data_IF_038956874024
#
_entry.id   IF_038956874024
#
_cell.length_a   1.000
_cell.length_b   1.000
_cell.length_c   1.000
_cell.angle_alpha   90.00
_cell.angle_beta   90.00
_cell.angle_gamma   90.00
#
_symmetry.space_group_name_H-M   'P 1'
#
loop_
_entity.id
_entity.type
_entity.pdbx_description
1 polymer ?
#
# COMPACT_ATOMS: atom_id res chain seq x y z
N UNK A 1 -7.79 -18.64 -11.09
CA UNK A 1 -6.58 -17.48 -9.85
C UNK A 1 -7.53 -16.36 -10.45
N UNK A 2 -7.95 -15.82 -9.52
CA UNK A 2 -8.45 -14.08 -9.55
C UNK A 2 -6.82 -13.35 -9.08
N UNK A 3 -6.41 -12.43 -9.13
CA UNK A 3 -5.52 -11.55 -9.01
C UNK A 3 -6.00 -10.01 -8.81
N UNK A 4 -5.59 -9.69 -7.33
CA UNK A 4 -5.81 -8.10 -7.34
C UNK A 4 -4.64 -7.54 -7.21
N UNK A 5 -4.27 -7.18 -8.49
CA UNK A 5 -3.04 -6.10 -8.72
C UNK A 5 -3.30 -4.18 -9.05
N UNK A 6 -3.99 -3.69 -7.95
CA UNK A 6 -4.34 -2.38 -7.86
C UNK A 6 -3.17 -1.76 -8.14
N UNK A 7 -2.12 -2.25 -7.59
CA UNK A 7 -0.01 -1.75 -7.71
C UNK A 7 0.14 -1.88 -9.48
N UNK A 8 -0.35 -3.46 -9.84
CA UNK A 8 0.07 -3.97 -10.93
C UNK A 8 0.22 -3.69 -12.21
N UNK A 9 -0.79 -1.95 -12.31
CA UNK A 9 -1.02 -1.58 -13.84
C UNK A 9 0.17 -1.48 -15.24
N UNK A 10 1.75 -1.09 -14.39
CA UNK A 10 2.73 -0.74 -15.63
C UNK A 10 3.25 -2.63 -15.60
N UNK A 11 2.84 -3.30 -14.98
CA UNK A 11 3.58 -4.73 -15.32
C UNK A 11 3.06 -5.54 -16.55
N UNK A 12 4.18 -5.98 -17.09
CA UNK A 12 4.18 -6.55 -18.58
C UNK A 12 4.67 -5.38 -19.91
N UNK A 13 4.83 -3.90 -19.39
CA UNK A 13 4.81 -3.29 -20.54
C UNK A 13 6.37 -2.76 -20.66
N UNK A 14 7.31 -3.51 -19.92
CA UNK A 14 8.30 -3.76 -19.81
C UNK A 14 9.42 -4.86 -19.63
N UNK A 15 10.72 -5.42 -20.19
CA UNK A 15 11.57 -6.38 -19.88
C UNK A 15 11.85 -6.51 -18.21
N UNK A 16 12.04 -5.48 -17.53
CA UNK A 16 12.83 -4.93 -16.30
C UNK A 16 11.42 -4.82 -15.19
N UNK A 17 10.51 -5.18 -15.44
CA UNK A 17 9.25 -4.95 -14.83
C UNK A 17 8.65 -6.83 -14.51
N UNK A 18 8.55 -6.59 -13.09
CA UNK A 18 7.17 -8.12 -13.39
C UNK A 18 6.72 -8.52 -14.56
N UNK A 19 6.23 -9.90 -15.11
CA UNK A 19 5.45 -10.08 -15.78
C UNK A 19 3.72 -9.61 -15.61
N UNK A 20 3.00 -9.41 -16.38
CA UNK A 20 1.67 -9.24 -16.29
C UNK A 20 1.15 -10.60 -16.12
N UNK A 21 0.07 -10.17 -15.06
CA UNK A 21 -0.75 -11.15 -14.43
C UNK A 21 -1.50 -12.27 -15.56
N UNK A 22 -1.69 -12.11 -16.99
CA UNK A 22 -1.73 -13.27 -17.78
C UNK A 22 -1.04 -14.13 -18.29
N UNK A 23 0.21 -12.87 -18.56
CA UNK A 23 1.51 -14.12 -18.84
C UNK A 23 2.00 -15.01 -17.80
N UNK A 24 1.47 -15.31 -16.37
CA UNK A 24 1.55 -16.34 -15.66
C UNK A 24 0.91 -17.03 -15.65
N UNK A 25 -0.75 -17.02 -15.88
CA UNK A 25 -1.89 -18.02 -16.10
C UNK A 25 -2.87 -17.34 -15.30
N UNK A 26 -2.91 -15.82 -15.27
CA UNK A 26 -4.29 -15.56 -14.23
C UNK A 26 -5.65 -15.73 -15.11
N UNK A 27 -6.85 -15.94 -14.63
CA UNK A 27 -8.07 -16.27 -14.95
C UNK A 27 -8.62 -14.56 -14.95
N UNK A 28 -8.47 -14.12 -14.19
CA UNK A 28 -8.63 -12.47 -14.08
C UNK A 28 -8.10 -11.74 -13.29
N UNK A 29 -8.30 -10.64 -13.68
CA UNK A 29 -7.33 -9.52 -12.92
C UNK A 29 -7.76 -8.33 -12.37
N UNK A 30 -7.99 -7.60 -11.67
CA UNK A 30 -7.87 -6.28 -11.02
C UNK A 30 -6.93 -5.78 -11.01
N UNK A 31 -7.24 -4.31 -11.21
CA UNK A 31 -5.66 -3.41 -11.72
C UNK A 31 -6.41 -1.61 -11.38
N UNK A 32 -5.80 -1.45 -10.39
CA UNK A 32 -6.40 0.80 -10.37
C UNK A 32 -5.35 1.43 -11.55
N UNK A 33 -6.17 2.10 -12.39
CA UNK A 33 -5.50 2.53 -13.48
C UNK A 33 -4.87 3.67 -12.79
N UNK A 34 -5.90 4.31 -11.80
CA UNK A 34 -5.09 6.05 -11.38
C UNK A 34 -3.69 5.59 -9.90
N UNK A 35 -3.60 4.21 -9.82
CA UNK A 35 -2.80 3.99 -8.42
C UNK A 35 -1.41 4.35 -9.16
N UNK A 36 -0.85 3.45 -10.44
CA UNK A 36 0.46 3.29 -10.59
C UNK A 36 0.68 4.17 -12.25
N UNK A 37 -0.69 4.77 -13.06
CA UNK A 37 -0.43 4.80 -14.20
C UNK A 37 -1.36 6.30 -13.89
N UNK A 38 -1.23 7.41 -14.98
CA UNK A 38 -1.84 8.46 -15.16
C UNK A 38 -3.20 8.34 -15.37
N UNK A 39 -4.28 7.54 -14.61
CA UNK A 39 -5.36 7.63 -14.56
C UNK A 39 -5.97 8.65 -13.48
N UNK A 40 -7.39 8.88 -13.78
CA UNK A 40 -8.24 9.49 -12.92
C UNK A 40 -8.60 8.79 -12.12
N UNK A 41 -8.69 9.47 -10.64
CA UNK A 41 -9.36 9.00 -9.29
C UNK A 41 -10.34 7.85 -9.77
N UNK A 42 -11.14 6.33 -9.57
CA UNK A 42 -12.16 5.75 -9.67
C UNK A 42 -11.42 4.92 -10.59
N UNK A 43 -10.40 5.26 -11.55
CA UNK A 43 -10.22 4.58 -12.92
C UNK A 43 -9.78 3.12 -12.49
N UNK A 44 -10.52 1.72 -12.57
CA UNK A 44 -10.11 0.71 -12.56
C UNK A 44 -11.29 -0.12 -13.70
N UNK A 45 -9.84 -1.23 -14.08
CA UNK A 45 -10.21 -2.31 -14.84
C UNK A 45 -10.59 -3.85 -14.20
N UNK A 46 -11.14 -4.84 -14.46
CA UNK A 46 -11.72 -5.92 -14.52
C UNK A 46 -11.55 -6.52 -15.60
N UNK A 47 -10.33 -7.32 -15.66
CA UNK A 47 -9.73 -8.12 -17.18
C UNK A 47 -10.26 -10.29 -16.82
N UNK A 48 -10.79 -10.16 -17.30
CA UNK A 48 -11.10 -11.60 -17.11
C UNK A 48 -11.02 -12.88 -18.45
N UNK A 49 -10.35 -13.61 -18.63
CA UNK A 49 -10.57 -14.64 -19.39
C UNK A 49 -11.94 -15.41 -18.98
N UNK A 50 -12.68 -15.85 -20.16
CA UNK A 50 -14.19 -16.35 -20.12
C UNK A 50 -13.76 -18.02 -20.02
N UNK A 51 -12.92 -18.70 -19.75
CA UNK A 51 -12.80 -20.49 -20.27
C UNK A 51 -13.39 -20.67 -18.92
N UNK A 52 -12.66 -20.44 -17.37
CA UNK A 52 -13.48 -20.51 -16.48
C UNK A 52 -14.47 -19.56 -15.76
N UNK A 53 -14.62 -18.26 -16.33
CA UNK A 53 -15.28 -17.81 -15.61
C UNK A 53 -16.40 -17.46 -16.43
N UNK A 54 -17.68 -17.18 -15.99
CA UNK A 54 -18.60 -17.11 -16.87
C UNK A 54 -19.05 -15.35 -16.94
N UNK A 55 -19.38 -15.12 -18.58
CA UNK A 55 -19.73 -13.88 -19.01
C UNK A 55 -20.87 -13.10 -18.15
N UNK A 56 -21.83 -14.10 -18.36
CA UNK A 56 -23.20 -13.82 -17.56
C UNK A 56 -23.11 -13.21 -16.61
N UNK A 57 -21.97 -13.70 -15.24
CA UNK A 57 -22.71 -13.81 -13.91
C UNK A 57 -21.34 -12.30 -13.83
N UNK A 58 -20.02 -12.11 -14.55
CA UNK A 58 -19.58 -11.36 -15.01
C UNK A 58 -20.17 -9.75 -14.62
N UNK A 59 -20.84 -10.20 -15.88
CA UNK A 59 -21.90 -8.75 -16.41
C UNK A 59 -22.92 -8.35 -15.14
N UNK A 60 -23.67 -9.71 -14.76
CA UNK A 60 -24.55 -9.51 -13.86
C UNK A 60 -23.89 -8.92 -12.60
N UNK A 61 -22.71 -9.35 -12.33
CA UNK A 61 -21.91 -8.82 -10.95
C UNK A 61 -21.29 -7.56 -10.98
N UNK A 62 -21.12 -7.15 -12.02
CA UNK A 62 -20.92 -5.35 -12.88
C UNK A 62 -22.14 -4.68 -12.89
N UNK A 63 -23.12 -5.14 -13.27
CA UNK A 63 -24.78 -4.35 -13.10
C UNK A 63 -24.99 -3.71 -11.55
N UNK A 64 -24.54 -4.85 -10.63
CA UNK A 64 -24.89 -4.86 -9.46
C UNK A 64 -24.26 -3.82 -8.98
N UNK A 65 -23.02 -3.49 -8.91
CA UNK A 65 -22.58 -2.63 -8.10
C UNK A 65 -22.20 -0.93 -9.35
N UNK A 66 -22.03 -1.43 -10.32
CA UNK A 66 -21.84 0.00 -11.13
C UNK A 66 -22.98 1.02 -11.66
N UNK A 67 -23.02 2.11 -11.41
CA UNK A 67 -24.04 2.94 -11.47
C UNK A 67 -24.58 3.06 -12.87
N UNK A 68 -25.96 3.39 -13.30
CA UNK A 68 -26.17 3.48 -14.20
C UNK A 68 -26.27 4.71 -14.93
N UNK A 69 -25.51 5.60 -14.57
CA UNK A 69 -24.80 6.62 -15.11
C UNK A 69 -23.36 7.26 -14.72
N UNK A 70 -22.69 6.21 -15.53
CA UNK A 70 -21.11 6.45 -15.47
C UNK A 70 -20.79 7.64 -16.27
N UNK A 71 -19.65 8.48 -15.35
CA UNK A 71 -19.26 9.66 -15.75
C UNK A 71 -18.19 9.30 -17.16
N UNK A 72 -18.26 10.16 -17.83
CA UNK A 72 -17.69 9.70 -19.46
C UNK A 72 -16.09 10.05 -18.72
N UNK A 73 -15.30 10.43 -17.75
CA UNK A 73 -14.11 11.20 -17.80
C UNK A 73 -13.20 9.82 -17.51
N UNK A 74 -13.56 9.14 -16.28
CA UNK A 74 -12.97 8.03 -15.76
C UNK A 74 -12.87 7.16 -16.96
N UNK A 75 -13.73 7.01 -17.44
CA UNK A 75 -13.79 5.71 -19.16
C UNK A 75 -13.08 6.52 -20.15
N UNK A 76 -12.78 7.32 -20.45
CA UNK A 76 -12.29 8.35 -21.54
C UNK A 76 -10.29 7.96 -20.84
N UNK A 77 -10.45 8.33 -19.41
CA UNK A 77 -8.79 8.14 -18.79
C UNK A 77 -8.54 6.62 -19.23
N UNK A 78 -9.33 5.62 -18.97
CA UNK A 78 -8.99 4.39 -18.94
C UNK A 78 -8.44 4.23 -20.46
N UNK A 79 -8.92 4.84 -21.61
CA UNK A 79 -8.81 4.65 -22.53
C UNK A 79 -7.43 4.82 -23.37
N UNK A 80 -7.54 5.92 -22.67
CA UNK A 80 -6.24 7.04 -23.02
C UNK A 80 -4.78 6.82 -22.52
N UNK A 81 -5.33 5.64 -21.44
CA UNK A 81 -3.44 5.35 -20.38
C UNK A 81 -3.72 4.25 -21.06
N UNK A 82 -4.69 3.02 -21.45
CA UNK A 82 -3.96 1.98 -22.25
C UNK A 82 -3.47 2.33 -23.60
N UNK A 83 -4.10 3.43 -24.51
CA UNK A 83 -3.42 3.67 -25.49
C UNK A 83 -2.18 4.56 -25.66
N UNK A 84 -1.78 5.25 -24.50
CA UNK A 84 -0.56 5.74 -24.09
C UNK A 84 0.42 3.97 -24.00
N UNK A 85 0.07 2.84 -23.04
CA UNK A 85 0.72 2.27 -22.73
C UNK A 85 0.93 1.22 -23.95
N UNK A 86 -0.22 0.98 -24.62
CA UNK A 86 0.14 0.01 -26.05
C UNK A 86 0.63 0.76 -27.10
N UNK A 87 1.25 2.30 -27.20
CA UNK A 87 2.58 3.03 -28.18
C UNK A 87 3.55 3.35 -27.43
N UNK A 88 3.34 3.85 -26.32
CA UNK A 88 4.91 4.14 -25.74
C UNK A 88 4.98 3.72 -24.20
N UNK A 89 4.48 2.59 -23.42
CA UNK A 89 4.63 2.02 -22.57
C UNK A 89 6.34 1.43 -22.78
N UNK A 90 6.48 0.79 -23.36
CA UNK A 90 8.24 0.15 -23.16
C UNK A 90 9.06 1.43 -23.02
N UNK A 91 8.99 2.83 -23.76
CA UNK A 91 10.02 3.74 -24.02
C UNK A 91 9.55 4.43 -22.97
N UNK A 92 8.59 4.59 -22.16
CA UNK A 92 8.05 5.49 -20.93
C UNK A 92 8.44 4.86 -19.41
N UNK A 93 7.91 3.73 -19.93
CA UNK A 93 8.90 2.81 -18.26
C UNK A 93 10.44 2.72 -18.44
N UNK A 94 11.35 2.44 -19.30
CA UNK A 94 12.19 2.84 -19.59
C UNK A 94 12.76 3.64 -19.17
N UNK A 95 12.06 4.86 -19.49
CA UNK A 95 13.01 6.29 -18.88
C UNK A 95 12.49 6.21 -17.60
N UNK A 96 11.46 5.91 -16.83
CA UNK A 96 11.17 6.07 -15.75
C UNK A 96 12.14 4.77 -14.98
N UNK A 97 12.54 3.75 -15.45
CA UNK A 97 13.36 3.00 -14.19
C UNK A 97 14.85 3.34 -14.31
N UNK A 98 15.20 4.09 -15.27
CA UNK A 98 16.60 4.83 -15.59
C UNK A 98 16.55 6.62 -14.65
N UNK A 99 15.37 7.14 -14.78
CA UNK A 99 15.78 7.95 -13.76
C UNK A 99 15.33 7.48 -12.54
N UNK A 100 14.75 6.39 -11.80
CA UNK A 100 14.91 5.72 -10.21
C UNK A 100 16.02 4.77 -10.36
N UNK A 101 17.09 4.40 -10.81
CA UNK A 101 18.26 3.63 -10.74
C UNK A 101 19.47 5.20 -10.69
N UNK A 102 19.33 6.17 -11.42
CA UNK A 102 19.73 7.33 -10.91
C UNK A 102 19.91 8.04 -9.79
N UNK A 103 18.80 8.33 -9.57
CA UNK A 103 18.21 8.81 -8.44
C UNK A 103 18.58 8.16 -6.95
N UNK A 104 18.33 6.30 -7.32
CA UNK A 104 19.32 5.47 -6.27
C UNK A 104 20.60 5.97 -5.92
N UNK A 105 21.29 5.96 -7.01
CA UNK A 105 22.66 5.86 -7.24
C UNK A 105 23.16 7.03 -6.47
N UNK A 106 22.35 8.49 -7.03
CA UNK A 106 22.61 10.14 -6.76
C UNK A 106 22.85 10.19 -4.57
N UNK A 107 21.68 9.34 -4.40
CA UNK A 107 21.04 9.56 -2.67
C UNK A 107 22.44 8.34 -2.58
N UNK A 108 22.27 7.36 -2.69
CA UNK A 108 22.95 5.99 -2.03
C UNK A 108 24.35 6.67 -1.59
N UNK A 109 24.98 7.20 -2.80
CA UNK A 109 26.68 7.71 -2.77
C UNK A 109 26.94 8.58 -1.94
N UNK A 110 25.59 9.07 -1.00
CA UNK A 110 25.82 9.98 0.72
C UNK A 110 25.90 9.41 1.44
N UNK A 111 25.75 7.91 1.69
CA UNK A 111 25.70 7.12 3.14
C UNK A 111 26.45 5.81 2.21
N UNK A 112 27.15 5.42 3.77
CA UNK A 112 27.95 4.20 3.69
C UNK A 112 27.40 3.16 3.66
N UNK A 113 25.95 3.17 4.30
CA UNK A 113 24.71 1.78 4.64
C UNK A 113 24.22 1.82 3.59
N UNK A 114 23.89 0.63 3.11
CA UNK A 114 22.77 0.20 1.83
C UNK A 114 21.06 1.04 2.54
N UNK A 115 20.73 1.97 2.00
CA UNK A 115 19.64 2.53 2.31
C UNK A 115 18.24 2.55 1.45
N UNK A 116 18.92 1.78 0.09
CA UNK A 116 17.55 1.57 -0.30
C UNK A 116 17.15 -0.06 -0.30
N UNK A 117 16.42 -0.52 -0.92
CA UNK A 117 16.15 -2.06 -1.48
C UNK A 117 16.55 -2.18 -2.92
N UNK A 118 17.12 -3.04 -3.26
CA UNK A 118 17.41 -3.50 -4.51
C UNK A 118 16.83 -5.03 -5.29
N UNK A 119 16.98 -4.99 -6.91
CA UNK A 119 15.92 -6.67 -7.18
C UNK A 119 16.85 -7.22 -6.32
N UNK A 120 18.33 -7.41 -5.85
CA UNK A 120 18.86 -8.82 -5.57
C UNK A 120 18.67 -8.82 -3.87
N UNK A 121 17.95 -7.82 -3.21
CA UNK A 121 17.00 -8.46 -1.79
C UNK A 121 16.26 -9.02 -1.96
N UNK A 122 15.79 -9.56 -3.02
CA UNK A 122 14.98 -10.65 -3.56
C UNK A 122 14.60 -11.47 -4.47
N UNK A 123 13.77 -12.77 -4.29
CA UNK A 123 13.95 -13.54 -5.56
C UNK A 123 13.40 -13.23 -7.01
N UNK A 124 14.71 -13.41 -8.14
CA UNK A 124 14.59 -13.23 -9.57
C UNK A 124 13.06 -12.88 -9.97
N UNK A 125 12.72 -11.95 -10.23
CA UNK A 125 11.44 -10.98 -10.99
C UNK A 125 9.83 -11.09 -10.00
N UNK A 126 10.60 -10.73 -8.48
CA UNK A 126 9.71 -10.53 -7.11
C UNK A 126 9.94 -9.19 -7.10
N UNK A 127 10.23 -8.14 -7.41
CA UNK A 127 10.14 -6.74 -7.16
C UNK A 127 10.07 -6.11 -8.28
N UNK A 128 9.23 -4.81 -7.88
CA UNK A 128 9.11 -3.74 -8.70
C UNK A 128 9.93 -2.92 -8.34
N UNK A 129 11.11 -2.29 -9.25
CA UNK A 129 12.41 -1.20 -9.38
C UNK A 129 11.46 0.04 -8.97
N UNK A 130 9.86 0.56 -9.54
CA UNK A 130 9.38 1.90 -9.40
C UNK A 130 8.63 2.10 -8.02
N UNK A 131 8.88 1.25 -7.28
CA UNK A 131 8.74 0.85 -5.38
C UNK A 131 9.64 1.37 -5.04
N UNK A 132 10.14 2.29 -4.67
CA UNK A 132 11.71 3.44 -4.12
C UNK A 132 11.31 3.12 -2.65
N UNK A 133 11.72 2.19 -2.14
CA UNK A 133 11.85 1.68 -0.63
C UNK A 133 12.90 2.16 0.25
N UNK A 134 13.11 3.38 0.92
CA UNK A 134 13.91 3.78 1.63
C UNK A 134 14.30 3.14 2.89
N UNK A 135 15.14 2.45 3.15
CA UNK A 135 15.27 2.03 4.97
C UNK A 135 15.70 3.15 6.02
N UNK A 136 14.98 4.22 6.59
CA UNK A 136 15.20 5.08 7.13
C UNK A 136 16.20 4.28 8.27
N UNK A 137 15.59 3.42 9.02
CA UNK A 137 16.49 2.59 10.31
C UNK A 137 17.96 2.39 10.28
N UNK A 138 18.53 2.28 9.47
CA UNK A 138 19.72 2.26 8.41
C UNK A 138 20.52 3.34 8.97
N UNK A 139 20.04 4.71 8.93
CA UNK A 139 20.54 5.76 9.43
C UNK A 139 19.75 6.07 10.63
N UNK A 140 19.55 5.26 11.48
CA UNK A 140 18.59 5.31 12.99
C UNK A 140 17.29 6.27 12.89
N UNK A 141 17.08 7.16 11.72
CA UNK A 141 16.28 8.01 11.75
C UNK A 141 14.68 7.61 11.74
N UNK A 142 13.93 8.60 11.58
CA UNK A 142 12.48 7.72 12.09
C UNK A 142 11.80 8.47 10.24
N UNK A 143 11.12 7.44 9.91
CA UNK A 143 10.53 7.83 8.41
C UNK A 143 9.11 8.73 8.61
N UNK A 144 8.64 8.98 9.74
CA UNK A 144 7.74 9.62 9.78
C UNK A 144 7.92 11.08 9.88
N UNK A 145 9.11 11.59 10.91
CA UNK A 145 9.63 12.97 11.09
C UNK A 145 10.59 13.44 8.96
N UNK A 146 11.03 12.29 8.50
CA UNK A 146 11.79 12.85 7.15
C UNK A 146 10.30 12.63 6.00
N UNK A 147 9.59 12.63 6.61
CA UNK A 147 8.50 12.37 5.51
C UNK A 147 7.49 13.93 5.96
N UNK A 148 7.60 14.81 6.98
CA UNK A 148 7.49 15.86 7.58
C UNK A 148 8.06 16.74 7.53
N UNK A 149 9.38 16.67 7.08
CA UNK A 149 10.39 17.35 6.39
C UNK A 149 10.07 17.48 5.06
N UNK A 150 9.98 16.84 3.98
CA UNK A 150 9.26 16.87 2.86
C UNK A 150 8.49 17.17 2.36
N UNK A 151 7.52 16.96 3.47
CA UNK A 151 5.86 17.84 3.76
C UNK A 151 6.18 19.58 3.38
N UNK A 152 7.00 19.38 4.59
CA UNK A 152 7.20 21.24 4.20
C UNK A 152 8.29 21.55 3.44
N UNK A 153 8.22 20.67 2.47
CA UNK A 153 9.13 21.29 1.03
C UNK A 153 7.89 20.78 -0.31
N UNK A 154 6.72 20.77 0.21
CA UNK A 154 5.47 20.08 -0.84
C UNK A 154 5.90 19.31 -1.69
N UNK A 155 7.00 18.21 -1.37
CA UNK A 155 7.22 16.69 -1.15
C UNK A 155 5.77 15.96 -0.37
N UNK A 156 5.25 14.79 -1.10
CA UNK A 156 4.71 13.93 -0.89
C UNK A 156 5.22 12.47 -1.02
N UNK A 157 5.04 11.68 -0.21
CA UNK A 157 5.64 10.45 -0.03
C UNK A 157 3.94 9.63 0.15
N UNK A 158 4.19 8.01 -0.71
CA UNK A 158 3.45 6.71 -0.79
C UNK A 158 2.49 6.81 0.82
N UNK A 159 4.13 6.19 1.44
CA UNK A 159 4.16 5.81 3.02
C UNK A 159 5.38 6.40 3.69
N UNK A 160 5.21 6.51 5.08
CA UNK A 160 6.46 6.77 5.84
C UNK A 160 6.08 5.72 7.23
N UNK A 161 6.56 5.10 7.81
CA UNK A 161 6.82 4.02 9.07
C UNK A 161 7.90 4.74 9.88
N UNK A 162 7.93 4.26 10.84
CA UNK A 162 9.19 4.40 11.48
C UNK A 162 10.80 4.31 11.04
N UNK A 163 10.91 3.27 10.31
CA UNK A 163 11.79 2.40 10.00
C UNK A 163 11.81 2.03 8.25
N UNK A 164 10.76 3.11 8.02
CA UNK A 164 10.75 3.00 5.94
C UNK A 164 10.33 4.37 5.39
N UNK A 165 10.55 4.91 4.19
CA UNK A 165 9.48 5.65 3.24
C UNK A 165 9.72 4.80 2.17
N UNK A 166 8.53 5.21 1.77
CA UNK A 166 7.85 4.27 0.32
C UNK A 166 8.15 6.01 -0.75
N UNK A 167 8.39 5.94 -1.72
CA UNK A 167 7.99 6.58 -3.25
C UNK A 167 7.44 5.71 -4.41
N UNK A 168 6.47 6.34 -4.83
CA UNK A 168 6.32 5.52 -6.20
C UNK A 168 6.54 6.27 -7.31
N UNK A 169 7.47 5.89 -8.33
CA UNK A 169 7.51 6.70 -9.58
C UNK A 169 6.46 6.16 -10.69
N UNK A 170 6.35 6.72 -11.62
CA UNK A 170 5.03 7.02 -12.44
C UNK A 170 5.99 7.37 -13.63
N UNK A 171 4.80 6.59 -15.04
CA UNK A 171 5.58 7.49 -16.37
C UNK A 171 5.13 8.52 -16.60
N UNK A 172 4.67 9.38 -15.43
CA UNK A 172 4.53 11.04 -15.43
C UNK A 172 5.63 11.37 -14.90
N UNK A 173 6.59 10.79 -14.06
CA UNK A 173 7.51 11.57 -13.15
C UNK A 173 9.09 11.70 -14.35
N UNK A 174 9.30 13.04 -14.16
CA UNK A 174 10.60 13.61 -15.52
C UNK A 174 11.96 13.10 -14.35
N UNK A 175 12.87 13.11 -15.58
CA UNK A 175 14.15 13.64 -14.99
C UNK A 175 14.47 14.28 -13.76
N UNK A 176 14.00 15.96 -13.85
CA UNK A 176 13.87 16.87 -13.19
C UNK A 176 12.97 16.64 -12.00
N UNK A 177 12.12 16.02 -12.16
CA UNK A 177 11.57 15.74 -10.42
C UNK A 177 12.23 14.49 -9.47
N UNK A 178 13.32 13.88 -10.20
CA UNK A 178 13.96 12.80 -9.30
C UNK A 178 15.06 13.90 -9.12
N UNK A 179 15.79 14.88 -10.15
CA UNK A 179 17.00 15.59 -9.30
C UNK A 179 16.03 16.40 -8.20
N UNK A 180 15.24 17.13 -8.14
CA UNK A 180 14.40 17.83 -6.86
C UNK A 180 14.50 16.97 -5.71
N UNK A 181 13.86 15.71 -6.19
CA UNK A 181 13.83 14.93 -5.04
C UNK A 181 14.81 14.24 -3.88
N UNK A 182 16.03 14.49 -4.61
CA UNK A 182 17.52 14.31 -4.56
C UNK A 182 18.39 15.02 -3.83
N UNK A 183 17.77 16.59 -4.31
CA UNK A 183 18.34 17.49 -4.04
C UNK A 183 17.56 17.72 -2.17
N UNK A 184 16.22 17.88 -2.40
CA UNK A 184 15.47 18.24 -1.06
C UNK A 184 15.87 17.15 -0.13
N UNK A 185 16.14 15.81 -0.63
CA UNK A 185 16.05 14.47 0.63
C UNK A 185 17.73 14.54 1.23
N UNK A 186 18.63 14.67 0.42
CA UNK A 186 20.17 14.41 1.14
C UNK A 186 20.24 14.81 2.28
N UNK A 187 20.01 16.24 2.23
CA UNK A 187 19.71 16.93 3.01
C UNK A 187 19.26 16.53 4.83
N UNK A 188 18.21 16.50 4.06
CA UNK A 188 16.95 15.96 5.43
C UNK A 188 17.68 14.67 6.25
N UNK A 189 18.05 14.03 5.26
CA UNK A 189 18.73 12.59 5.31
C UNK A 189 20.50 12.55 6.38
N UNK A 190 20.65 13.65 6.02
CA UNK A 190 22.39 14.23 6.62
C UNK A 190 21.85 14.66 8.54
N UNK A 191 20.80 15.43 8.00
CA UNK A 191 20.41 16.42 9.55
C UNK A 191 19.74 15.19 10.26
N UNK A 192 19.05 14.33 9.70
CA UNK A 192 18.69 13.12 10.69
C UNK A 192 19.44 11.81 11.17
N UNK A 193 20.31 12.05 10.58
CA UNK A 193 21.27 10.64 10.39
C UNK A 193 21.71 10.96 12.28
N UNK A 194 20.93 9.37 12.69
CA UNK A 194 21.69 9.29 14.28
C UNK A 194 22.01 7.74 14.25
N UNK A 195 22.24 6.96 15.27
CA UNK A 195 22.32 5.45 15.70
C UNK A 195 21.49 4.78 14.81
N UNK A 196 22.09 3.56 13.93
CA UNK A 196 21.36 2.79 13.67
C UNK A 196 20.25 2.04 14.36
N UNK A 197 19.46 1.45 14.35
CA UNK A 197 18.36 0.52 14.97
C UNK A 197 18.27 -0.78 13.95
N UNK A 198 17.54 -1.76 14.69
CA UNK A 198 17.10 -3.17 14.07
C UNK A 198 15.38 -2.65 13.85
N UNK A 199 15.15 -3.20 12.50
CA UNK A 199 13.58 -3.15 12.19
C UNK A 199 13.09 -3.99 13.24
N UNK A 200 11.67 -2.84 13.63
CA UNK A 200 10.76 -3.66 14.07
C UNK A 200 9.71 -4.39 13.49
N UNK A 201 9.02 -5.37 14.03
CA UNK A 201 8.11 -6.27 12.97
C UNK A 201 6.87 -5.52 13.50
N UNK A 202 6.10 -5.11 12.12
CA UNK A 202 4.52 -4.60 12.52
C UNK A 202 3.44 -5.42 13.55
N UNK A 203 2.60 -4.70 14.16
CA UNK A 203 1.91 -5.87 15.30
C UNK A 203 0.86 -6.64 13.80
N UNK A 204 0.60 -5.97 12.31
CA UNK A 204 -0.02 -6.49 11.57
C UNK A 204 0.49 -7.76 11.31
N UNK A 205 2.16 -8.17 11.50
CA UNK A 205 2.48 -9.13 11.24
C UNK A 205 2.84 -10.33 12.20
N UNK A 206 2.56 -10.25 13.35
CA UNK A 206 2.85 -10.65 14.60
C UNK A 206 1.88 -11.13 15.41
N UNK A 207 0.66 -10.81 14.88
CA UNK A 207 -0.96 -11.40 15.36
C UNK A 207 -1.07 -12.81 14.18
N UNK A 208 -1.39 -13.73 15.28
CA UNK A 208 -2.61 -14.97 14.74
C UNK A 208 -3.78 -14.75 15.01
N UNK A 209 -4.86 -14.10 14.05
CA UNK A 209 -6.29 -13.92 14.47
C UNK A 209 -6.69 -14.92 14.22
N UNK A 210 -7.81 -15.28 15.43
CA UNK A 210 -8.76 -16.02 16.05
C UNK A 210 -10.41 -15.64 15.59
N UNK A 211 -10.91 -16.51 14.73
CA UNK A 211 -12.20 -16.23 14.53
C UNK A 211 -12.88 -17.16 15.50
N UNK A 212 -14.09 -16.34 15.81
CA UNK A 212 -15.40 -16.56 16.58
C UNK A 212 -16.53 -17.14 15.93
N UNK A 213 -16.94 -15.93 14.70
CA UNK A 213 -17.98 -15.98 14.10
C UNK A 213 -17.48 -15.45 12.55
N UNK A 214 -18.24 -15.36 11.89
CA UNK A 214 -18.20 -14.85 9.79
C UNK A 214 -17.86 -13.17 10.24
N UNK A 215 -17.34 -12.66 9.91
CA UNK A 215 -17.76 -11.28 9.49
C UNK A 215 -19.02 -10.87 9.06
N UNK A 216 -19.37 -11.56 8.58
CA UNK A 216 -20.91 -11.18 8.01
C UNK A 216 -22.01 -10.92 9.44
N UNK A 217 -21.58 -12.11 10.19
CA UNK A 217 -22.14 -12.12 11.28
C UNK A 217 -22.17 -11.07 12.30
N UNK A 218 -20.79 -10.79 12.54
CA UNK A 218 -20.35 -9.70 13.44
C UNK A 218 -20.95 -8.84 13.03
N UNK A 219 -21.17 -8.10 11.56
CA UNK A 219 -21.23 -7.15 10.89
C UNK A 219 -23.21 -6.89 11.01
N UNK A 220 -23.68 -7.52 11.76
CA UNK A 220 -24.88 -7.55 11.37
C UNK A 220 -25.68 -7.58 12.87
N UNK A 221 -24.51 -8.22 13.75
CA UNK A 221 -24.93 -8.38 15.20
C UNK A 221 -25.23 -7.44 16.11
N UNK A 222 -26.07 -7.19 16.97
CA UNK A 222 -26.06 -6.10 18.17
C UNK A 222 -24.61 -6.13 18.72
N UNK A 223 -24.52 -4.82 18.56
CA UNK A 223 -22.72 -4.21 19.27
C UNK A 223 -22.94 -3.33 20.84
N UNK A 224 -21.90 -3.35 21.34
CA UNK A 224 -21.56 -2.50 22.44
C UNK A 224 -20.09 -2.02 22.39
N UNK A 225 -20.52 -0.77 23.39
CA UNK A 225 -18.68 -0.26 23.63
C UNK A 225 -18.34 -0.42 24.95
N UNK A 226 -17.03 -1.03 25.30
CA UNK A 226 -16.18 -1.99 26.25
C UNK A 226 -15.06 -1.00 26.40
N UNK A 227 -14.90 -0.78 28.05
CA UNK A 227 -13.64 -0.54 28.34
C UNK A 227 -12.52 -1.46 27.77
N UNK A 228 -11.28 -0.83 27.40
CA UNK A 228 -10.14 -1.48 27.08
C UNK A 228 -9.94 -2.49 27.93
N UNK A 229 -9.93 -2.67 29.30
CA UNK A 229 -9.78 -3.58 30.37
C UNK A 229 -10.77 -4.60 30.43
N UNK A 230 -11.80 -4.60 29.38
CA UNK A 230 -12.79 -5.70 29.36
C UNK A 230 -13.12 -5.95 28.05
N UNK A 231 -12.15 -5.54 26.97
CA UNK A 231 -11.95 -5.82 25.87
C UNK A 231 -11.20 -7.21 25.19
N UNK A 232 -10.66 -7.90 26.20
CA UNK A 232 -10.00 -9.04 26.04
C UNK A 232 -11.29 -10.64 26.01
N UNK A 233 -10.71 -10.86 25.08
CA UNK A 233 -12.13 -12.26 24.76
C UNK A 233 -13.38 -12.01 24.43
N UNK A 234 -13.40 -10.85 23.64
CA UNK A 234 -14.57 -10.18 23.23
C UNK A 234 -14.36 -10.60 21.84
N UNK A 235 -15.30 -10.49 21.13
CA UNK A 235 -15.70 -10.71 19.40
C UNK A 235 -15.50 -8.99 19.30
N UNK A 236 -14.55 -8.81 18.16
CA UNK A 236 -14.66 -7.24 17.84
C UNK A 236 -16.37 -7.09 17.03
N UNK A 237 -16.50 -6.23 16.82
CA UNK A 237 -17.51 -5.84 16.08
C UNK A 237 -16.81 -4.35 14.56
N UNK A 238 -15.85 -4.21 14.98
CA UNK A 238 -14.49 -3.36 14.14
C UNK A 238 -13.59 -4.24 13.24
N UNK A 239 -13.44 -3.44 12.20
CA UNK A 239 -12.48 -3.43 11.40
C UNK A 239 -11.31 -2.83 12.55
N UNK A 240 -10.28 -2.83 12.60
CA UNK A 240 -8.89 -2.18 13.09
C UNK A 240 -7.60 -2.38 12.40
N UNK A 241 -6.92 -1.55 12.32
CA UNK A 241 -5.78 -1.34 11.37
C UNK A 241 -4.98 -0.59 11.73
N UNK A 242 -3.69 -1.20 12.27
CA UNK A 242 -2.49 0.01 12.46
C UNK A 242 -2.03 0.73 11.03
N UNK A 243 -2.00 2.17 10.90
CA UNK A 243 -1.59 2.67 9.82
C UNK A 243 -0.19 3.57 9.91
N UNK A 244 1.09 3.28 8.96
CA UNK A 244 1.23 2.25 8.20
C UNK A 244 1.13 0.86 8.61
N UNK A 245 1.15 0.02 8.06
CA UNK A 245 0.94 -0.55 6.95
C UNK A 245 -0.30 -0.43 6.07
N UNK A 246 -1.31 -0.30 7.27
CA UNK A 246 -3.25 -0.13 6.84
C UNK A 246 -3.42 -1.48 6.16
N UNK A 247 -2.61 -2.39 6.93
CA UNK A 247 -2.86 -4.00 7.32
C UNK A 247 -4.14 -4.05 8.35
N UNK A 248 -5.15 -5.34 8.39
CA UNK A 248 -6.05 -4.95 9.78
C UNK A 248 -5.68 -5.66 10.68
N UNK A 249 -5.04 -5.80 12.34
CA UNK A 249 -5.02 -6.42 12.99
C UNK A 249 -6.09 -7.25 13.72
N UNK A 250 -7.16 -6.87 13.01
CA UNK A 250 -8.84 -7.48 13.47
C UNK A 250 -9.91 -6.79 12.45
N UNK A 251 -10.24 -8.19 11.90
CA UNK A 251 -11.43 -8.46 11.26
C UNK A 251 -12.67 -8.21 12.29
N UNK A 252 -13.99 -8.00 11.83
CA UNK A 252 -15.17 -8.18 12.51
C UNK A 252 -15.74 -9.64 12.54
N UNK A 253 -15.74 -10.21 13.81
CA UNK A 253 -16.06 -11.32 13.88
C UNK A 253 -14.64 -12.14 14.60
N UNK A 254 -13.25 -11.54 14.90
CA UNK A 254 -12.73 -11.69 15.09
C UNK A 254 -11.76 -11.61 17.01
N UNK A 255 -11.47 -12.25 17.78
CA UNK A 255 -11.53 -11.92 18.95
C UNK A 255 -10.39 -11.60 19.45
N UNK A 256 -10.90 -10.00 19.94
CA UNK A 256 -9.87 -9.27 20.68
C UNK A 256 -8.99 -9.99 21.65
N UNK A 257 -7.56 -10.24 21.37
CA UNK A 257 -6.14 -10.85 22.21
C UNK A 257 -5.63 -10.28 23.08
N UNK A 258 -5.33 -10.16 24.03
CA UNK A 258 -4.28 -9.99 24.95
C UNK A 258 -3.36 -9.10 24.01
N UNK A 259 -2.48 -9.64 23.38
CA UNK A 259 -1.81 -8.82 22.36
C UNK A 259 -1.87 -8.09 21.19
N UNK A 260 -2.95 -8.19 20.57
CA UNK A 260 -3.94 -7.52 19.71
C UNK A 260 -3.75 -5.95 20.71
N UNK A 261 -5.32 -6.07 22.18
CA UNK A 261 -5.27 -4.71 22.61
C UNK A 261 -3.98 -4.16 23.17
N UNK A 262 -3.10 -4.94 23.63
CA UNK A 262 -1.82 -4.46 24.06
C UNK A 262 -1.14 -3.73 23.06
N UNK A 263 -0.97 -4.17 21.97
CA UNK A 263 0.21 -4.30 20.75
C UNK A 263 -0.78 -2.89 20.12
N UNK A 264 -2.19 -2.91 19.74
CA UNK A 264 -2.47 -1.22 19.05
C UNK A 264 -2.28 -0.20 20.39
N UNK A 265 -2.62 -0.24 21.82
CA UNK A 265 -2.10 0.61 22.56
C UNK A 265 -0.67 1.32 22.54
N UNK A 266 -0.06 -0.20 22.55
CA UNK A 266 1.62 0.38 22.41
C UNK A 266 1.84 1.58 20.93
N UNK A 267 1.14 0.75 19.40
CA UNK A 267 1.23 1.17 18.37
C UNK A 267 0.96 2.83 18.98
N UNK A 268 -0.19 2.84 18.92
CA UNK A 268 -0.61 4.37 19.17
C UNK A 268 0.09 5.35 19.92
N UNK A 269 0.29 4.62 21.22
CA UNK A 269 1.16 5.39 21.69
C UNK A 269 2.91 5.80 21.50
N UNK A 270 3.28 5.15 20.10
CA UNK A 270 4.24 5.64 19.52
C UNK A 270 4.19 6.49 18.13
N UNK A 271 2.92 6.93 18.32
CA UNK A 271 2.16 7.77 17.44
C UNK A 271 1.98 7.49 16.07
N UNK A 272 1.62 5.67 16.27
CA UNK A 272 1.31 5.08 14.83
C UNK A 272 -0.47 5.37 14.74
N UNK A 273 -0.80 5.63 13.74
CA UNK A 273 -2.47 6.14 13.56
C UNK A 273 -3.22 5.01 13.40
N UNK A 274 -4.17 4.50 14.17
CA UNK A 274 -5.40 3.32 14.53
C UNK A 274 -6.43 3.87 13.59
N UNK A 275 -6.78 3.22 12.44
CA UNK A 275 -7.50 3.60 11.63
C UNK A 275 -8.65 2.56 12.07
N UNK A 276 -10.20 3.13 11.60
CA UNK A 276 -11.40 1.94 11.25
C UNK A 276 -11.98 1.36 12.69
N UNK A 277 -11.23 1.72 14.36
CA UNK A 277 -11.80 1.60 15.18
C UNK A 277 -12.70 3.16 15.84
N UNK A 278 -14.25 2.61 16.01
CA UNK A 278 -15.23 2.92 16.47
C UNK A 278 -14.55 3.80 17.71
N UNK A 279 -13.62 3.92 18.47
CA UNK A 279 -12.67 4.83 19.42
C UNK A 279 -11.34 5.09 18.89
N UNK A 280 -11.19 6.15 18.20
CA UNK A 280 -10.05 6.30 17.64
C UNK A 280 -8.77 6.13 18.74
N UNK A 281 -9.20 6.45 20.10
CA UNK A 281 -8.32 6.34 21.44
C UNK A 281 -8.18 5.17 21.77
N UNK A 282 -8.54 4.23 21.75
CA UNK A 282 -8.32 2.91 21.90
C UNK A 282 -8.86 2.65 23.51
N UNK A 283 -9.46 3.84 24.11
CA UNK A 283 -10.03 4.09 25.10
C UNK A 283 -11.00 2.46 25.94
N UNK A 284 -12.36 2.44 24.38
CA UNK A 284 -13.08 1.62 24.58
C UNK A 284 -13.36 0.55 22.96
N UNK A 285 -13.73 -0.27 22.66
CA UNK A 285 -13.69 -0.75 21.62
C UNK A 285 -15.38 -1.48 21.20
N UNK A 286 -15.78 -1.30 19.86
CA UNK A 286 -16.52 -2.10 19.66
C UNK A 286 -17.02 -3.91 19.46
N UNK A 287 -17.94 -3.72 20.62
CA UNK A 287 -18.42 -5.82 20.79
C UNK A 287 -19.21 -6.04 20.18
N UNK A 288 -19.19 -7.46 19.68
CA UNK A 288 -20.88 -8.12 19.60
C UNK A 288 -21.14 -8.17 21.18
N UNK A 289 -22.22 -8.03 21.11
CA UNK A 289 -23.11 -8.06 22.78
C UNK A 289 -23.40 -9.50 22.91
N UNK A 290 -23.09 -9.79 23.85
CA UNK A 290 -23.14 -11.71 24.07
C UNK A 290 -24.46 -11.98 24.19
#
# INVERSE_FOLDING_TARGET
>A
MILDAAWGGHFGFHTDLPRHAFQVGADALITSTHKALPGYSASALLLARTSLLSEERLEQSFETTHTTSPAGAPLASIDGVRALLQTRGEELIGNLLSNVSRFKEIVQAEFALPIFLYPSDFPTGRFDPTKIVLRVQQLGASGVDIENDLQARGIRVEMADRDTIVFLGTIADSQADFDYLADALIPILKKRQEQRRESATALSWSVVPQRASSMRDAYFAETEMVNSAKAVGRISADLIAPYPPGVAVVAPGEILTEQIVQGLSSSRAAGVRIAYATDSTLAQYRVVKS
#
